data_IF_169718668639
#
_entry.id   IF_169718668639
#
_cell.length_a   1.000
_cell.length_b   1.000
_cell.length_c   1.000
_cell.angle_alpha   90.00
_cell.angle_beta   90.00
_cell.angle_gamma   90.00
#
_symmetry.space_group_name_H-M   'P 1'
#
loop_
_entity.id
_entity.type
_entity.pdbx_description
1 polymer ?
#
# COMPACT_ATOMS: atom_id res chain seq x y z
N UNK A 1 -6.68 -5.56 17.34
CA UNK A 1 -5.74 -5.39 18.52
C UNK A 1 -7.29 -6.54 18.98
N UNK A 2 -8.10 -5.86 19.55
CA UNK A 2 -9.43 -6.19 20.42
C UNK A 2 -9.81 -7.83 19.84
N UNK A 3 -9.86 -8.19 18.93
CA UNK A 3 -10.54 -9.26 18.17
C UNK A 3 -9.27 -10.47 18.74
N UNK A 4 -8.26 -10.18 18.25
CA UNK A 4 -7.19 -11.32 18.35
C UNK A 4 -6.62 -11.43 19.58
N UNK A 5 -7.26 -10.47 20.77
CA UNK A 5 -6.67 -10.60 21.73
C UNK A 5 -7.91 -11.29 22.63
N UNK A 6 -9.09 -11.39 21.99
CA UNK A 6 -10.40 -11.57 22.65
C UNK A 6 -10.16 -12.91 22.54
N UNK A 7 -9.46 -13.64 21.24
CA UNK A 7 -9.51 -15.12 20.96
C UNK A 7 -8.22 -16.04 21.61
N UNK A 8 -6.70 -15.08 21.89
CA UNK A 8 -5.60 -15.74 22.45
C UNK A 8 -5.15 -14.78 23.80
N UNK A 9 -6.24 -14.26 24.26
CA UNK A 9 -5.66 -13.61 25.84
C UNK A 9 -5.54 -12.27 25.91
N UNK A 10 -5.56 -11.79 26.71
CA UNK A 10 -5.35 -10.14 26.73
C UNK A 10 -4.14 -9.98 27.75
N UNK A 11 -2.64 -9.44 27.18
CA UNK A 11 -1.52 -9.92 27.76
C UNK A 11 -1.29 -8.84 28.85
N UNK A 12 -0.53 -9.01 29.97
CA UNK A 12 -0.11 -7.85 30.68
C UNK A 12 0.37 -6.89 29.72
N UNK A 13 0.67 -5.77 30.82
CA UNK A 13 1.08 -4.70 30.59
C UNK A 13 1.34 -3.64 32.06
N UNK A 14 2.64 -2.71 31.43
CA UNK A 14 3.13 -2.28 32.29
C UNK A 14 2.31 -0.89 32.43
N UNK A 15 1.24 -0.54 31.47
CA UNK A 15 0.70 0.50 31.51
C UNK A 15 -0.50 0.25 32.48
N UNK A 16 -0.77 -0.89 32.85
CA UNK A 16 -1.90 -1.57 33.82
C UNK A 16 -1.31 -2.27 35.01
N UNK A 17 0.22 -2.08 35.70
CA UNK A 17 0.97 -2.23 36.46
C UNK A 17 1.26 -3.88 36.50
N UNK A 18 1.49 -4.34 35.21
CA UNK A 18 2.02 -5.34 35.19
C UNK A 18 1.00 -6.53 34.79
N UNK A 19 -0.26 -6.82 35.03
CA UNK A 19 -1.63 -7.60 34.97
C UNK A 19 -2.05 -7.49 33.08
N UNK A 20 -3.08 -8.08 32.86
CA UNK A 20 -3.98 -8.23 32.02
C UNK A 20 -5.42 -7.21 32.39
N UNK A 21 -5.84 -6.51 31.41
CA UNK A 21 -6.63 -5.69 31.78
C UNK A 21 -8.11 -6.65 31.81
N UNK A 22 -8.94 -6.03 33.66
CA UNK A 22 -9.72 -6.68 34.13
C UNK A 22 -11.54 -6.62 33.47
N UNK A 23 -11.27 -5.26 32.89
CA UNK A 23 -13.11 -4.93 32.00
C UNK A 23 -12.86 -4.26 30.94
N UNK A 24 -13.50 -3.50 30.04
CA UNK A 24 -13.63 -2.93 28.90
C UNK A 24 -13.15 -1.53 28.90
N UNK A 25 -12.96 -1.11 30.10
CA UNK A 25 -12.32 0.30 30.13
C UNK A 25 -10.76 -0.27 29.86
N UNK A 26 -10.04 -0.91 31.27
CA UNK A 26 -8.74 -1.21 30.90
C UNK A 26 -8.26 -1.56 29.68
N UNK A 27 -9.20 -2.76 28.83
CA UNK A 27 -9.07 -3.32 27.54
C UNK A 27 -8.75 -1.85 26.56
N UNK A 28 -9.49 -0.47 26.53
CA UNK A 28 -9.55 0.56 26.00
C UNK A 28 -8.06 1.04 25.77
N UNK A 29 -8.03 1.27 27.25
CA UNK A 29 -6.38 2.36 27.52
C UNK A 29 -5.65 1.13 26.97
N UNK A 30 -5.52 -0.34 27.50
CA UNK A 30 -4.50 -0.90 27.23
C UNK A 30 -4.53 -0.72 24.89
N UNK A 31 -5.60 -0.72 24.66
CA UNK A 31 -5.53 -0.83 22.87
C UNK A 31 -4.48 0.46 22.62
N UNK A 32 -5.41 1.63 23.28
CA UNK A 32 -5.45 3.24 23.15
C UNK A 32 -3.60 3.17 22.71
N UNK A 33 -2.91 2.76 23.98
CA UNK A 33 -1.74 2.82 24.49
C UNK A 33 -0.73 2.05 23.75
N UNK A 34 -0.83 0.85 23.05
CA UNK A 34 -0.47 -0.20 22.03
C UNK A 34 -0.53 0.98 20.69
N UNK A 35 -1.56 1.61 20.47
CA UNK A 35 -1.80 2.06 18.95
C UNK A 35 -1.18 3.55 18.71
N UNK A 36 -1.32 4.23 19.82
CA UNK A 36 0.01 5.18 20.10
C UNK A 36 1.53 5.12 19.78
N UNK A 37 1.86 3.67 20.87
CA UNK A 37 3.36 3.55 20.74
C UNK A 37 3.63 2.68 19.41
N UNK A 38 2.80 2.09 18.74
CA UNK A 38 2.83 1.78 17.35
C UNK A 38 2.95 3.02 16.65
N UNK A 39 2.04 3.79 16.52
CA UNK A 39 2.19 4.82 15.99
C UNK A 39 3.29 5.54 16.09
N UNK A 40 4.04 6.43 17.18
CA UNK A 40 5.00 6.49 17.45
C UNK A 40 6.44 5.90 16.73
N UNK A 41 6.50 4.60 17.21
CA UNK A 41 7.24 3.45 16.73
C UNK A 41 7.67 3.61 14.66
N UNK A 42 6.24 3.71 14.17
CA UNK A 42 6.27 3.64 13.21
C UNK A 42 6.99 4.73 12.51
N UNK A 43 6.79 6.16 12.89
CA UNK A 43 7.02 7.78 12.59
C UNK A 43 8.76 7.18 13.01
N UNK A 44 9.05 6.91 13.89
CA UNK A 44 10.69 6.53 14.46
C UNK A 44 11.50 6.15 13.02
N UNK A 45 10.86 4.44 12.43
CA UNK A 45 10.96 4.03 11.76
C UNK A 45 10.81 4.85 10.43
N UNK A 46 9.88 5.32 9.85
CA UNK A 46 9.86 6.39 8.76
C UNK A 46 11.04 7.14 8.50
N UNK A 47 11.16 8.09 9.73
CA UNK A 47 12.10 9.24 9.56
C UNK A 47 13.83 9.26 10.42
N UNK A 48 13.78 7.94 10.41
CA UNK A 48 14.94 7.06 10.93
C UNK A 48 15.79 7.76 9.43
N UNK A 49 15.21 7.46 8.36
CA UNK A 49 15.82 7.20 6.80
C UNK A 49 16.44 5.42 6.66
N UNK A 50 16.53 5.01 7.36
CA UNK A 50 16.50 3.58 6.97
C UNK A 50 15.58 2.77 5.76
N UNK A 51 14.12 3.60 5.98
CA UNK A 51 13.24 3.21 4.93
C UNK A 51 13.18 3.59 3.45
N UNK A 52 13.17 2.41 2.13
CA UNK A 52 13.51 3.54 1.10
C UNK A 52 12.11 2.75 0.37
N UNK A 53 12.02 3.88 -1.02
CA UNK A 53 11.10 3.25 -1.56
C UNK A 53 11.07 1.55 -2.21
N UNK A 54 10.52 1.23 -2.02
CA UNK A 54 10.65 -0.20 -2.84
C UNK A 54 11.48 0.31 -4.41
N UNK A 55 12.36 -0.58 -4.59
CA UNK A 55 13.39 -1.03 -6.13
C UNK A 55 11.85 -0.18 -6.93
N UNK A 56 12.01 0.29 -7.88
CA UNK A 56 11.78 0.80 -9.56
C UNK A 56 10.69 1.94 -9.19
N UNK A 57 9.95 1.83 -8.05
CA UNK A 57 8.96 2.84 -7.43
C UNK A 57 8.93 4.71 -8.40
N UNK A 58 10.26 5.08 -7.17
CA UNK A 58 10.53 5.94 -7.79
C UNK A 58 10.95 6.75 -8.76
N UNK A 59 12.13 5.64 -9.84
CA UNK A 59 12.07 5.71 -11.13
C UNK A 59 11.25 5.75 -11.98
N UNK A 60 9.59 4.62 -11.74
CA UNK A 60 8.90 4.84 -12.71
C UNK A 60 8.26 5.96 -12.69
N UNK A 61 7.84 6.70 -11.44
CA UNK A 61 7.62 7.81 -10.97
C UNK A 61 7.61 8.87 -11.87
N UNK A 62 9.20 8.93 -12.23
CA UNK A 62 10.16 10.06 -12.62
C UNK A 62 9.99 9.84 -13.82
N UNK A 63 10.07 8.33 -14.50
CA UNK A 63 9.76 8.35 -15.96
C UNK A 63 8.04 8.56 -16.62
N UNK A 64 7.26 8.09 -15.55
CA UNK A 64 5.94 8.73 -16.27
C UNK A 64 5.94 10.02 -16.16
N UNK A 65 6.05 11.16 -15.33
CA UNK A 65 6.28 12.15 -15.28
C UNK A 65 6.97 12.33 -16.59
N UNK A 66 8.24 12.38 -16.89
CA UNK A 66 8.78 12.92 -18.14
C UNK A 66 7.87 12.14 -19.02
N UNK A 67 7.06 11.28 -19.32
CA UNK A 67 6.42 11.18 -21.11
C UNK A 67 4.98 12.13 -20.39
N UNK A 68 4.35 12.27 -19.65
CA UNK A 68 3.38 13.46 -19.62
C UNK A 68 2.36 13.22 -19.06
N UNK A 69 2.77 12.00 -18.40
CA UNK A 69 1.93 11.22 -17.56
C UNK A 69 1.32 11.40 -15.91
N UNK A 70 -0.20 11.86 -15.52
CA UNK A 70 -0.20 11.89 -14.07
C UNK A 70 0.27 10.95 -13.54
N UNK A 71 0.62 11.40 -12.13
CA UNK A 71 1.09 10.30 -11.14
C UNK A 71 0.41 10.33 -9.54
N UNK A 72 -0.36 9.66 -9.21
CA UNK A 72 -0.90 9.44 -8.30
C UNK A 72 -0.66 8.54 -7.48
N UNK A 73 -0.95 8.68 -5.67
CA UNK A 73 -0.60 7.90 -4.69
C UNK A 73 -2.05 7.78 -3.94
N UNK A 74 -2.76 7.24 -4.14
CA UNK A 74 -3.89 6.57 -3.45
C UNK A 74 -3.65 5.66 -2.48
N UNK A 75 -3.71 5.74 -0.88
CA UNK A 75 -3.64 5.34 0.27
C UNK A 75 -4.99 5.25 1.20
N UNK A 76 -4.86 3.66 1.98
CA UNK A 76 -6.04 3.83 2.85
C UNK A 76 -5.71 4.29 4.45
N UNK A 77 -4.03 4.85 4.66
CA UNK A 77 -3.59 5.34 5.59
C UNK A 77 -4.37 7.02 5.80
N UNK A 78 -4.33 7.45 6.96
CA UNK A 78 -4.71 8.80 7.05
C UNK A 78 -4.13 10.07 6.77
N UNK A 79 -4.58 11.02 6.25
CA UNK A 79 -3.86 12.08 5.22
C UNK A 79 -2.57 12.33 5.86
N UNK A 80 -2.48 12.24 7.34
CA UNK A 80 -0.76 12.45 7.97
C UNK A 80 0.02 11.70 7.70
N UNK A 81 -0.30 10.75 8.11
CA UNK A 81 0.42 9.26 7.32
C UNK A 81 0.89 9.40 6.52
N UNK A 82 0.23 9.63 5.55
CA UNK A 82 0.55 9.68 3.53
C UNK A 82 1.28 10.64 3.43
N UNK A 83 1.63 12.15 3.75
CA UNK A 83 1.79 13.03 3.91
C UNK A 83 3.68 12.68 4.90
N UNK A 84 2.98 12.18 6.21
CA UNK A 84 4.68 12.06 6.39
C UNK A 84 5.41 11.10 5.75
N UNK A 85 5.50 10.13 5.01
CA UNK A 85 5.60 9.18 4.62
C UNK A 85 5.64 9.30 3.17
N UNK A 86 5.65 9.95 2.38
CA UNK A 86 5.92 10.79 1.31
C UNK A 86 6.64 11.59 1.48
N UNK A 87 6.87 12.46 2.51
CA UNK A 87 7.95 13.37 2.33
C UNK A 87 9.10 13.03 2.91
N UNK A 88 8.89 12.21 3.60
CA UNK A 88 10.34 11.16 4.26
C UNK A 88 10.72 10.23 3.18
N UNK A 89 10.11 9.60 2.34
CA UNK A 89 10.54 8.70 1.44
C UNK A 89 10.98 9.38 0.07
N UNK A 90 10.12 10.25 -0.29
CA UNK A 90 9.77 10.64 -1.70
C UNK A 90 10.86 12.26 -1.35
N UNK A 91 11.21 12.55 -0.46
CA UNK A 91 11.68 14.08 -0.14
C UNK A 91 11.02 15.15 -0.47
N UNK A 92 11.24 15.73 -0.50
CA UNK A 92 9.93 17.35 -0.20
C UNK A 92 10.01 17.47 -2.12
N UNK A 93 10.56 17.56 -2.96
CA UNK A 93 10.43 18.25 -4.12
C UNK A 93 9.45 17.15 -4.83
N UNK A 94 10.30 15.86 -4.85
CA UNK A 94 9.27 14.93 -5.52
C UNK A 94 7.84 14.97 -5.16
N UNK A 95 7.48 14.78 -4.16
CA UNK A 95 6.37 14.76 -3.05
C UNK A 95 5.68 16.31 -3.85
N UNK A 96 5.99 17.12 -3.33
CA UNK A 96 5.56 18.52 -3.77
C UNK A 96 5.36 18.50 -5.41
N UNK A 97 5.96 17.14 -6.53
CA UNK A 97 5.57 17.29 -7.58
C UNK A 97 4.54 16.03 -7.96
N UNK A 98 4.29 15.82 -7.33
CA UNK A 98 2.68 14.85 -7.64
C UNK A 98 1.86 15.20 -7.97
N UNK A 99 1.28 14.85 -9.11
CA UNK A 99 -0.34 15.37 -9.51
C UNK A 99 -1.50 15.48 -8.61
N UNK A 100 -1.51 14.34 -7.70
CA UNK A 100 -2.12 13.85 -6.72
C UNK A 100 -2.12 13.34 -5.88
N UNK A 101 -2.20 13.14 -4.31
CA UNK A 101 -2.16 11.89 -3.47
C UNK A 101 -3.98 11.70 -3.01
N UNK A 102 -4.36 11.20 -2.47
CA UNK A 102 -5.30 10.62 -1.71
C UNK A 102 -4.87 9.82 -0.75
N UNK A 103 -5.95 10.26 0.41
CA UNK A 103 -5.67 9.44 2.13
C UNK A 103 -6.55 8.65 2.23
N UNK A 104 -6.82 7.75 3.00
CA UNK A 104 -8.30 7.34 3.76
C UNK A 104 -9.29 8.22 4.00
N UNK A 105 -8.84 8.94 4.34
CA UNK A 105 -9.93 10.31 5.14
C UNK A 105 -10.80 11.10 3.90
N UNK A 106 -10.32 11.31 2.55
CA UNK A 106 -10.32 11.52 1.98
C UNK A 106 -11.85 10.91 1.04
N UNK A 107 -11.73 9.97 1.45
CA UNK A 107 -13.12 9.03 0.96
C UNK A 107 -13.72 8.55 2.30
N UNK A 108 -15.11 8.11 1.88
CA UNK A 108 -15.95 7.57 3.03
C UNK A 108 -15.98 5.93 2.92
N UNK A 109 -15.87 5.56 2.30
CA UNK A 109 -15.74 4.04 1.23
C UNK A 109 -14.81 3.56 1.28
N UNK A 110 -13.80 2.32 2.18
CA UNK A 110 -12.33 2.02 2.02
C UNK A 110 -12.52 0.70 1.07
N UNK A 111 -10.88 0.81 0.62
CA UNK A 111 -10.81 -0.65 -0.45
C UNK A 111 -11.06 -1.29 0.42
N UNK A 112 -12.22 -3.04 -0.12
CA UNK A 112 -12.07 -2.90 -1.84
C UNK A 112 -13.14 -1.98 -2.61
N UNK A 113 -13.94 -0.92 -1.98
CA UNK A 113 -14.36 -0.07 -2.80
C UNK A 113 -13.38 0.85 -3.76
N UNK A 114 -13.71 0.60 -4.89
CA UNK A 114 -13.62 1.40 -5.74
C UNK A 114 -13.00 2.86 -5.48
N UNK A 115 -14.02 3.57 -4.87
CA UNK A 115 -14.06 4.85 -4.82
C UNK A 115 -12.90 5.82 -4.75
N UNK A 116 -11.88 5.57 -3.97
CA UNK A 116 -10.94 6.07 -3.75
C UNK A 116 -9.92 6.63 -5.38
N UNK A 117 -10.08 5.55 -6.26
CA UNK A 117 -8.95 5.23 -7.63
C UNK A 117 -10.24 6.06 -8.37
N UNK A 118 -11.50 6.00 -8.71
CA UNK A 118 -12.46 6.46 -9.08
C UNK A 118 -12.42 8.37 -8.85
N UNK A 119 -12.36 8.98 -7.78
CA UNK A 119 -12.11 9.94 -7.40
C UNK A 119 -10.61 10.45 -7.91
N UNK A 120 -10.14 9.77 -7.38
CA UNK A 120 -8.43 10.01 -7.96
C UNK A 120 -8.15 10.54 -9.59
N UNK A 121 -8.98 9.57 -10.39
CA UNK A 121 -8.76 9.56 -11.91
C UNK A 121 -10.05 10.62 -12.64
N UNK A 122 -10.97 10.93 -11.85
CA UNK A 122 -12.10 11.92 -11.77
C UNK A 122 -11.17 13.78 -11.68
N UNK A 123 -10.41 13.57 -10.70
CA UNK A 123 -9.64 14.80 -10.24
C UNK A 123 -8.34 15.00 -11.13
N UNK A 124 -8.08 13.86 -11.75
CA UNK A 124 -6.86 13.87 -12.77
C UNK A 124 -7.79 14.57 -14.28
N UNK A 125 -8.64 14.23 -14.35
CA UNK A 125 -9.71 14.40 -15.78
C UNK A 125 -9.05 13.52 -16.54
N UNK A 126 -9.10 12.14 -16.21
CA UNK A 126 -8.32 10.92 -16.74
C UNK A 126 -9.20 9.85 -16.99
N UNK A 127 -9.56 9.20 -18.42
CA UNK A 127 -10.09 7.88 -18.26
C UNK A 127 -9.86 6.67 -17.43
N UNK A 128 -10.62 6.43 -16.34
CA UNK A 128 -10.39 4.62 -15.51
C UNK A 128 -9.61 3.89 -16.48
N UNK A 129 -10.25 3.50 -17.60
CA UNK A 129 -9.58 2.44 -18.25
C UNK A 129 -8.36 2.69 -19.14
N UNK A 130 -7.79 4.06 -18.81
CA UNK A 130 -6.18 4.34 -19.64
C UNK A 130 -5.60 4.34 -17.95
N UNK A 131 -5.85 3.99 -17.33
CA UNK A 131 -5.24 4.17 -15.93
C UNK A 131 -4.69 2.44 -15.44
N UNK A 132 -3.36 3.18 -14.86
CA UNK A 132 -2.80 1.57 -14.32
C UNK A 132 -2.02 1.34 -13.03
N UNK A 133 -2.81 0.91 -11.95
CA UNK A 133 -2.16 1.09 -10.81
C UNK A 133 -1.55 -0.22 -10.19
N UNK A 134 -0.64 0.49 -9.30
CA UNK A 134 0.37 -0.55 -8.46
C UNK A 134 -0.27 -0.46 -7.28
N UNK A 135 -0.36 -2.07 -6.85
CA UNK A 135 -0.95 -2.19 -5.49
C UNK A 135 0.04 -3.33 -4.43
N UNK A 136 0.36 -3.69 -3.73
CA UNK A 136 0.50 -4.70 -2.62
C UNK A 136 -0.86 -6.49 -2.59
N UNK A 137 -1.96 -5.58 -2.13
CA UNK A 137 -3.11 -6.48 -1.56
C UNK A 137 -4.26 -6.83 -2.41
N UNK A 138 -4.94 -7.82 -2.34
CA UNK A 138 -6.16 -8.10 -2.94
C UNK A 138 -7.51 -7.59 -2.62
N UNK A 139 -7.32 -6.74 -1.48
CA UNK A 139 -8.02 -5.40 -1.09
C UNK A 139 -7.76 -4.40 -1.85
N UNK A 140 -6.66 -4.24 -2.63
CA UNK A 140 -6.11 -2.69 -3.24
C UNK A 140 -6.90 -3.25 -4.93
N UNK A 141 -6.37 -4.64 -5.03
CA UNK A 141 -6.02 -4.95 -6.35
C UNK A 141 -8.03 -4.95 -6.69
N UNK A 142 -8.71 -5.30 -5.97
CA UNK A 142 -10.10 -5.63 -5.90
C UNK A 142 -11.09 -4.00 -6.12
N UNK A 143 -10.36 -3.24 -5.56
CA UNK A 143 -10.60 -1.81 -5.69
C UNK A 143 -10.19 -1.29 -6.85
N UNK A 144 -9.04 -1.49 -7.81
CA UNK A 144 -8.43 -0.85 -8.70
C UNK A 144 -9.51 -1.79 -9.82
N UNK A 145 -10.11 -2.79 -10.31
CA UNK A 145 -10.32 -3.35 -10.67
C UNK A 145 -11.81 -2.87 -10.82
N UNK A 146 -12.55 -2.27 -9.52
CA UNK A 146 -13.32 -2.03 -9.03
C UNK A 146 -13.77 -0.71 -9.82
N UNK A 147 -12.45 0.02 -10.10
CA UNK A 147 -12.55 0.94 -10.74
C UNK A 147 -12.60 1.45 -12.29
N UNK A 148 -12.67 0.09 -12.96
CA UNK A 148 -12.23 -0.10 -14.38
C UNK A 148 -10.73 0.37 -14.65
N UNK A 149 -10.05 0.11 -14.21
CA UNK A 149 -8.45 0.36 -14.04
C UNK A 149 -7.49 -1.02 -14.07
N UNK A 150 -6.38 -1.39 -15.06
CA UNK A 150 -5.67 -2.11 -15.30
C UNK A 150 -4.60 -2.11 -13.52
N UNK A 151 -4.04 -3.03 -13.36
CA UNK A 151 -3.42 -3.10 -12.04
C UNK A 151 -2.58 -4.58 -12.22
N UNK A 152 -1.31 -4.02 -11.58
CA UNK A 152 -0.06 -4.48 -11.41
C UNK A 152 0.09 -4.81 -9.90
N UNK A 153 0.14 -5.86 -9.79
CA UNK A 153 0.78 -6.15 -8.08
C UNK A 153 1.99 -6.29 -7.75
N UNK A 154 2.54 -6.09 -7.00
CA UNK A 154 3.73 -5.98 -6.41
C UNK A 154 3.97 -6.61 -4.98
N UNK A 155 3.83 -7.92 -5.07
CA UNK A 155 3.35 -8.65 -3.37
C UNK A 155 4.31 -8.33 -2.55
N UNK A 156 4.19 -8.19 -0.93
CA UNK A 156 4.92 -8.23 -0.11
C UNK A 156 5.14 -9.45 0.53
N UNK A 157 6.13 -9.87 1.45
CA UNK A 157 6.29 -11.22 2.45
C UNK A 157 4.61 -11.37 3.03
N UNK A 158 3.97 -10.80 3.28
CA UNK A 158 2.52 -10.12 4.03
C UNK A 158 1.48 -10.65 2.76
N UNK A 159 1.55 -10.54 1.90
CA UNK A 159 0.69 -10.60 0.96
C UNK A 159 1.04 -11.67 -0.17
N UNK A 160 2.09 -12.34 -0.02
CA UNK A 160 2.65 -13.24 -1.55
C UNK A 160 1.62 -14.23 -1.67
N UNK A 161 0.94 -15.06 -0.67
CA UNK A 161 0.34 -15.77 -0.90
C UNK A 161 -1.21 -15.76 -1.05
N UNK A 162 -1.76 -14.40 -1.01
CA UNK A 162 -2.80 -14.11 -1.47
C UNK A 162 -3.18 -14.24 -2.91
N UNK A 163 -4.77 -14.36 -3.51
CA UNK A 163 -5.30 -14.53 -4.64
C UNK A 163 -5.40 -13.35 -5.31
N UNK A 164 -4.31 -13.06 -6.49
CA UNK A 164 -4.15 -11.88 -7.16
C UNK A 164 -5.12 -12.26 -8.35
N UNK A 165 -6.08 -13.27 -8.91
CA UNK A 165 -6.50 -12.98 -9.75
C UNK A 165 -7.13 -11.65 -10.29
N UNK A 166 -7.08 -11.97 -11.71
CA UNK A 166 -7.54 -10.42 -12.73
C UNK A 166 -6.50 -9.50 -12.70
N UNK A 167 -5.53 -9.57 -11.78
CA UNK A 167 -4.28 -8.65 -12.03
C UNK A 167 -3.36 -8.79 -13.58
N UNK A 168 -3.09 -7.69 -14.42
CA UNK A 168 -2.05 -7.57 -14.95
C UNK A 168 -1.24 -8.38 -15.34
N UNK A 169 -0.42 -8.15 -13.81
CA UNK A 169 0.77 -8.80 -13.64
C UNK A 169 1.24 -9.21 -12.29
N UNK A 170 1.77 -10.34 -11.77
CA UNK A 170 1.89 -10.29 -10.39
C UNK A 170 3.66 -10.75 -9.83
N UNK A 171 4.11 -9.19 -9.65
CA UNK A 171 5.83 -9.59 -9.18
C UNK A 171 6.12 -9.36 -8.21
N UNK A 172 7.71 -9.61 -7.92
CA UNK A 172 8.18 -9.00 -6.33
C UNK A 172 8.37 -8.00 -6.39
N UNK A 173 8.87 -6.99 -7.65
CA UNK A 173 9.65 -6.14 -7.67
C UNK A 173 9.44 -5.52 -8.83
N UNK A 174 9.91 -3.82 -8.86
CA UNK A 174 9.60 -3.50 -10.21
C UNK A 174 10.96 -2.92 -10.32
N UNK A 175 11.93 -3.14 -10.03
CA UNK A 175 13.01 -3.26 -10.65
C UNK A 175 13.59 -3.91 -12.00
N UNK A 176 14.31 -2.99 -12.88
CA UNK A 176 14.52 -3.46 -14.16
C UNK A 176 13.11 -3.17 -15.08
N UNK A 177 11.57 -3.08 -14.47
CA UNK A 177 10.70 -2.89 -15.28
C UNK A 177 10.45 -1.26 -16.18
N UNK A 178 10.97 -0.89 -17.04
CA UNK A 178 10.25 -0.03 -17.55
C UNK A 178 9.11 0.87 -17.69
N UNK A 179 9.05 2.13 -17.16
CA UNK A 179 7.77 2.71 -17.70
C UNK A 179 7.06 2.29 -19.20
N UNK A 180 7.87 2.14 -19.81
CA UNK A 180 7.20 1.92 -21.48
C UNK A 180 6.79 0.37 -21.82
N UNK A 181 7.90 -0.52 -20.86
CA UNK A 181 6.87 -1.82 -20.63
C UNK A 181 5.96 -1.59 -19.81
N UNK A 182 5.76 -1.10 -18.51
CA UNK A 182 4.11 -1.18 -18.23
C UNK A 182 3.36 -0.42 -19.34
N UNK A 183 3.54 0.38 -19.54
CA UNK A 183 2.39 1.16 -20.60
C UNK A 183 2.12 0.64 -21.52
N UNK A 184 2.68 -0.20 -22.29
CA UNK A 184 2.97 -1.54 -23.05
C UNK A 184 1.89 -3.07 -22.69
N UNK A 185 1.81 -2.84 -21.37
CA UNK A 185 1.51 -4.17 -21.22
C UNK A 185 1.92 -5.21 -21.42
N UNK A 186 3.71 -4.98 -21.29
CA UNK A 186 4.33 -6.21 -21.60
C UNK A 186 4.92 -7.02 -20.54
N UNK A 187 4.26 -6.96 -19.26
CA UNK A 187 3.91 -7.80 -18.14
C UNK A 187 2.53 -8.04 -18.03
N UNK A 188 1.71 -8.15 -18.95
CA UNK A 188 0.62 -9.07 -18.92
C UNK A 188 0.75 -10.85 -18.79
N UNK A 189 0.15 -11.17 -17.98
CA UNK A 189 0.12 -12.94 -17.49
C UNK A 189 1.31 -13.12 -16.92
N UNK A 190 2.28 -12.22 -16.29
CA UNK A 190 3.46 -12.85 -15.27
C UNK A 190 2.69 -12.88 -14.11
N UNK A 191 3.68 -13.76 -13.47
CA UNK A 191 3.57 -13.99 -11.92
C UNK A 191 4.90 -14.68 -11.67
N UNK A 192 5.45 -13.90 -10.84
CA UNK A 192 6.80 -14.05 -10.15
C UNK A 192 6.82 -15.26 -9.21
N UNK A 193 5.49 -15.62 -8.37
CA UNK A 193 5.51 -16.74 -7.48
C UNK A 193 5.58 -18.05 -7.97
N UNK A 194 4.77 -18.29 -9.66
CA UNK A 194 4.84 -19.56 -10.14
C UNK A 194 6.41 -19.68 -10.63
N UNK A 195 6.76 -18.97 -11.34
CA UNK A 195 8.12 -18.95 -11.77
C UNK A 195 9.28 -19.35 -10.59
N UNK A 196 9.26 -18.88 -9.43
CA UNK A 196 9.40 -19.62 -8.22
C UNK A 196 9.31 -20.84 -8.17
N UNK A 197 8.19 -21.15 -7.77
CA UNK A 197 7.54 -22.58 -7.45
C UNK A 197 8.31 -23.50 -8.38
N UNK A 198 8.28 -23.18 -9.65
CA UNK A 198 8.83 -24.14 -10.79
C UNK A 198 10.27 -24.35 -10.62
N UNK A 199 11.44 -23.60 -10.11
CA UNK A 199 12.53 -23.43 -9.92
C UNK A 199 13.04 -24.30 -8.89
N UNK A 200 12.15 -23.76 -7.76
CA UNK A 200 12.50 -24.76 -6.34
C UNK A 200 11.79 -25.89 -6.38
N UNK A 201 11.04 -26.81 -7.50
CA UNK A 201 10.22 -27.87 -7.82
C UNK A 201 11.22 -28.99 -8.18
N UNK A 202 12.70 -28.12 -9.09
CA UNK A 202 13.53 -28.65 -10.24
C UNK A 202 14.85 -29.28 -9.23
N UNK A 203 14.81 -28.69 -8.36
CA UNK A 203 16.02 -29.08 -6.85
C UNK A 203 15.59 -30.30 -5.81
#
# INVERSE_FOLDING_TARGET
MRHYFGLNGWPTSSVLGGRAPADEAEQTQLIDALQDWKTEKYKDIIGSGEVSARPGVVRLMSEAQAAGVPVAVCSAATKSAVEFVLGSLLGQERFGGLDLFMAGDDVKEKKPDPTIYKVAAQRLGVDPAACLVVEDSTIGLAAALGAGMRCVVTYTNSTRSQDFAGADAVVASLDGVSFADLAAGKLAGRDDRVAAAAAAASQ
#
